data_IF_527584912029
#
_entry.id   IF_527584912029
#
_cell.length_a   1.000
_cell.length_b   1.000
_cell.length_c   1.000
_cell.angle_alpha   90.00
_cell.angle_beta   90.00
_cell.angle_gamma   90.00
#
_symmetry.space_group_name_H-M   'P 1'
#
loop_
_entity.id
_entity.type
_entity.pdbx_description
1 polymer ?
#
# COMPACT_ATOMS: atom_id res chain seq x y z
N UNK A 1 -8.36 -2.05 -7.11
CA UNK A 1 -8.45 -0.71 -6.38
C UNK A 1 -7.38 -1.87 -5.27
N UNK A 2 -7.37 -1.08 -4.40
CA UNK A 2 -6.50 -1.22 -2.53
C UNK A 2 -7.59 -0.95 -1.81
N UNK A 3 -8.43 -1.73 -0.67
CA UNK A 3 -9.84 -1.80 0.06
C UNK A 3 -8.85 -1.80 1.27
N UNK A 4 -8.17 -2.06 1.33
CA UNK A 4 -7.11 -2.44 2.54
C UNK A 4 -5.45 -2.04 2.48
N UNK A 5 -5.11 -1.08 3.32
CA UNK A 5 -3.93 -0.21 3.17
C UNK A 5 -3.63 -0.50 4.57
N UNK A 6 -2.27 -1.09 4.97
CA UNK A 6 -1.57 -0.82 6.17
C UNK A 6 0.23 -0.71 5.76
N UNK A 7 0.50 0.16 7.17
CA UNK A 7 1.88 0.35 6.93
C UNK A 7 2.21 -0.16 8.38
N UNK A 8 3.32 -0.98 7.97
CA UNK A 8 4.33 -1.77 9.03
C UNK A 8 5.71 -1.35 9.37
N UNK A 9 5.75 -0.91 10.77
CA UNK A 9 7.47 -1.13 11.53
C UNK A 9 7.74 -1.60 12.07
N UNK A 10 8.73 -2.09 11.77
CA UNK A 10 9.72 -3.05 12.92
C UNK A 10 10.91 -2.49 13.46
N UNK A 11 10.50 -2.50 14.76
CA UNK A 11 11.81 -2.16 15.84
C UNK A 11 12.79 -3.14 16.05
N UNK A 12 13.94 -3.71 15.73
CA UNK A 12 14.33 -4.82 16.12
C UNK A 12 15.32 -4.63 17.25
N UNK A 13 16.02 -3.04 17.59
CA UNK A 13 16.36 -3.08 18.81
C UNK A 13 15.26 -3.09 20.10
N UNK A 14 14.10 -3.08 19.93
CA UNK A 14 13.16 -3.13 20.90
C UNK A 14 11.90 -3.88 20.78
N UNK A 15 12.06 -5.12 19.49
CA UNK A 15 11.75 -6.29 19.39
C UNK A 15 9.75 -5.96 19.16
N UNK A 16 9.87 -4.53 18.57
CA UNK A 16 8.37 -4.20 18.71
C UNK A 16 8.00 -4.07 17.40
N UNK A 17 6.98 -4.23 16.93
CA UNK A 17 5.73 -3.92 15.87
C UNK A 17 4.79 -3.19 15.71
N UNK A 18 4.67 -2.05 14.81
CA UNK A 18 3.97 -0.83 15.10
C UNK A 18 3.07 -1.24 13.31
N UNK A 19 1.67 -1.17 13.79
CA UNK A 19 0.98 -1.15 12.53
C UNK A 19 0.00 -0.21 12.55
N UNK A 20 -0.12 0.62 11.34
CA UNK A 20 -1.14 1.85 11.07
C UNK A 20 -1.77 1.59 10.04
N UNK A 21 -3.24 1.50 10.03
CA UNK A 21 -4.28 1.64 8.70
C UNK A 21 -4.54 2.82 8.30
N UNK A 22 -4.75 2.51 7.04
CA UNK A 22 -4.62 3.86 6.01
C UNK A 22 -5.92 3.57 5.74
N UNK A 23 -6.74 4.58 5.93
CA UNK A 23 -8.40 4.38 5.29
C UNK A 23 -8.39 4.49 3.57
N UNK A 24 -8.97 3.74 3.43
CA UNK A 24 -8.80 3.62 2.22
C UNK A 24 -9.51 5.11 1.17
N UNK A 25 -10.45 5.78 1.57
CA UNK A 25 -10.63 6.85 1.35
C UNK A 25 -10.28 8.18 1.89
N UNK A 26 -8.81 7.90 2.49
CA UNK A 26 -8.02 9.14 2.48
C UNK A 26 -7.84 9.97 1.28
N UNK A 27 -8.20 11.46 1.37
CA UNK A 27 -7.50 12.45 -0.23
C UNK A 27 -6.59 12.23 -0.08
N UNK A 28 -5.92 12.47 -1.23
CA UNK A 28 -4.06 11.82 -1.39
C UNK A 28 -4.33 12.98 -2.66
N UNK A 29 -3.29 14.31 -2.90
CA UNK A 29 -2.66 15.35 -3.96
C UNK A 29 -1.63 14.62 -4.50
N UNK A 30 -1.28 13.68 -5.36
CA UNK A 30 0.38 14.22 -5.81
C UNK A 30 0.24 14.86 -6.79
N UNK A 31 1.22 15.89 -6.91
CA UNK A 31 1.68 17.01 -7.63
C UNK A 31 2.48 15.93 -9.06
N UNK A 32 3.16 15.31 -8.99
CA UNK A 32 4.22 14.55 -9.59
C UNK A 32 3.33 14.03 -11.06
N UNK A 33 2.38 12.92 -10.39
CA UNK A 33 1.32 12.10 -10.98
C UNK A 33 0.21 12.65 -11.50
N UNK A 34 0.04 13.71 -11.21
CA UNK A 34 -1.44 14.63 -10.78
C UNK A 34 -2.87 13.83 -10.63
N UNK A 35 -2.71 13.01 -9.68
CA UNK A 35 -3.29 12.17 -9.23
C UNK A 35 -3.98 13.02 -7.99
N UNK A 36 -5.62 12.83 -8.16
CA UNK A 36 -5.80 13.93 -7.50
C UNK A 36 -7.27 12.89 -7.31
N UNK A 37 -7.79 12.02 -6.02
CA UNK A 37 -8.62 11.66 -5.27
C UNK A 37 -8.23 10.77 -4.17
N UNK A 38 -8.98 9.54 -4.08
CA UNK A 38 -9.43 8.88 -2.74
C UNK A 38 -7.81 7.65 -2.96
N UNK A 39 -6.95 7.69 -1.85
CA UNK A 39 -5.82 6.47 -2.04
C UNK A 39 -5.89 5.38 -2.32
N UNK A 40 -6.99 4.96 -2.26
CA UNK A 40 -7.46 3.30 -3.15
C UNK A 40 -7.02 2.81 -4.68
N UNK A 41 -7.37 4.14 -4.86
CA UNK A 41 -7.53 4.10 -6.66
C UNK A 41 -5.90 4.25 -6.72
N UNK A 42 -4.89 4.83 -6.80
CA UNK A 42 -3.69 5.52 -6.32
C UNK A 42 -2.94 3.90 -7.23
N UNK A 43 -3.19 3.02 -6.68
CA UNK A 43 -2.96 1.57 -7.12
C UNK A 43 -3.13 1.39 -8.55
N UNK A 44 -4.57 1.24 -8.52
CA UNK A 44 -5.05 0.52 -9.67
C UNK A 44 -4.65 1.49 -11.32
N UNK A 45 -4.64 3.28 -10.69
CA UNK A 45 -4.28 3.94 -11.91
C UNK A 45 -2.69 3.84 -12.27
N UNK A 46 -1.72 3.50 -11.56
CA UNK A 46 -0.40 3.53 -11.78
C UNK A 46 -0.47 2.43 -12.21
N UNK A 47 -1.05 1.38 -12.30
CA UNK A 47 -0.80 -0.23 -12.96
C UNK A 47 -1.26 0.18 -14.68
N UNK A 48 -2.33 0.98 -14.75
CA UNK A 48 -2.11 1.65 -15.93
C UNK A 48 -2.98 0.36 -16.97
N UNK A 49 -2.78 0.55 -18.21
CA UNK A 49 -3.51 -0.50 -18.73
C UNK A 49 -1.99 -1.70 -19.00
N UNK A 50 -0.92 -1.61 -18.98
CA UNK A 50 0.10 -2.37 -18.99
C UNK A 50 -0.06 -3.80 -18.01
N UNK A 51 -1.05 -3.61 -17.13
CA UNK A 51 -1.02 -4.64 -15.35
C UNK A 51 0.36 -4.54 -15.25
N UNK A 52 1.20 -3.29 -14.98
CA UNK A 52 2.60 -3.75 -14.50
C UNK A 52 2.34 -3.04 -12.88
N UNK A 53 2.29 -3.99 -11.81
CA UNK A 53 1.72 -4.04 -10.70
C UNK A 53 2.86 -3.32 -9.85
N UNK A 54 3.95 -3.67 -10.01
CA UNK A 54 5.25 -2.65 -9.46
C UNK A 54 5.32 -1.12 -9.78
N UNK A 55 4.97 -0.75 -10.63
CA UNK A 55 4.52 0.50 -11.19
C UNK A 55 3.21 1.34 -10.18
N UNK A 56 2.55 -0.16 -10.05
CA UNK A 56 1.05 0.80 -9.38
C UNK A 56 1.69 0.55 -8.09
N UNK A 57 2.65 -0.18 -7.24
CA UNK A 57 2.83 -0.51 -6.35
C UNK A 57 4.21 0.82 -5.10
N UNK A 58 4.68 1.45 -6.83
CA UNK A 58 6.16 2.38 -6.48
C UNK A 58 4.97 3.42 -6.42
N UNK A 59 3.73 3.90 -7.13
CA UNK A 59 2.94 4.77 -6.89
C UNK A 59 2.53 5.10 -5.88
N UNK A 60 1.47 3.85 -4.99
CA UNK A 60 1.13 3.95 -3.64
C UNK A 60 2.10 4.18 -2.68
N UNK A 61 3.14 3.73 -2.47
CA UNK A 61 4.56 4.12 -2.07
C UNK A 61 4.65 5.60 -1.59
N UNK A 62 5.06 5.98 -3.00
CA UNK A 62 5.39 6.96 -3.13
C UNK A 62 4.20 8.14 -2.20
N UNK A 63 2.87 7.78 -2.78
CA UNK A 63 2.18 8.92 -2.32
C UNK A 63 2.01 8.53 -0.91
N UNK A 64 2.19 7.10 0.16
CA UNK A 64 2.12 6.63 1.19
C UNK A 64 3.66 7.44 2.22
N UNK A 65 4.50 7.33 1.48
CA UNK A 65 5.74 8.24 2.09
C UNK A 65 5.51 9.60 2.52
N UNK A 66 4.84 10.16 1.16
CA UNK A 66 4.44 11.85 1.36
C UNK A 66 3.68 12.08 2.42
N UNK A 67 2.80 11.12 2.93
CA UNK A 67 1.31 10.94 3.64
C UNK A 67 2.13 11.02 5.02
N UNK A 68 3.09 9.71 5.45
CA UNK A 68 3.48 9.15 6.73
C UNK A 68 4.63 10.10 6.76
N UNK A 69 5.43 10.55 6.10
CA UNK A 69 6.58 11.34 6.58
C UNK A 69 8.05 10.19 6.59
N UNK A 70 7.93 8.98 6.49
CA UNK A 70 9.04 8.03 6.24
C UNK A 70 8.85 7.07 4.89
N UNK A 71 10.09 6.10 4.91
CA UNK A 71 10.36 5.37 4.02
C UNK A 71 9.75 4.14 3.96
N UNK A 72 9.50 3.50 2.99
CA UNK A 72 8.87 2.47 2.78
C UNK A 72 9.90 1.27 1.65
N UNK A 73 10.55 0.91 2.32
CA UNK A 73 11.77 -0.02 1.45
C UNK A 73 10.99 -1.47 0.51
N UNK A 74 10.00 -1.70 1.26
CA UNK A 74 9.18 -3.09 0.95
C UNK A 74 7.64 -2.78 1.13
N UNK A 75 7.44 -3.57 0.06
CA UNK A 75 5.83 -3.79 0.16
C UNK A 75 5.21 -5.26 -0.35
N UNK A 76 4.12 -5.81 0.30
CA UNK A 76 3.53 -7.12 -0.45
C UNK A 76 1.85 -6.72 -0.59
N UNK A 77 1.81 -7.01 -1.87
CA UNK A 77 0.26 -7.88 -2.54
C UNK A 77 -0.32 -8.74 -2.15
N UNK A 78 -1.42 -8.83 -1.09
CA UNK A 78 -2.34 -9.77 -1.16
C UNK A 78 -3.17 -9.66 -1.63
N UNK A 79 -4.00 -10.49 -2.71
CA UNK A 79 -5.57 -10.51 -3.10
C UNK A 79 -6.32 -11.32 -2.18
N UNK A 80 -7.27 -11.52 -2.34
CA UNK A 80 -8.27 -12.03 -1.84
C UNK A 80 -7.98 -13.76 -1.33
N UNK A 81 -7.87 -14.43 -2.56
CA UNK A 81 -7.43 -15.42 -2.47
C UNK A 81 -5.99 -15.93 -1.96
N UNK A 82 -5.11 -15.28 -2.03
CA UNK A 82 -3.75 -15.12 -1.62
C UNK A 82 -4.02 -15.00 -0.32
N UNK A 83 -5.15 -14.18 0.58
CA UNK A 83 -5.11 -13.94 1.52
C UNK A 83 -6.09 -15.58 2.38
N UNK A 84 -7.22 -16.02 1.26
CA UNK A 84 -7.37 -17.57 2.32
C UNK A 84 -6.79 -18.63 2.01
N UNK A 85 -5.70 -18.66 1.15
CA UNK A 85 -4.84 -19.53 1.12
C UNK A 85 -3.31 -19.55 2.06
N UNK A 86 -3.25 -18.51 2.93
CA UNK A 86 -2.62 -18.14 4.01
C UNK A 86 -3.82 -18.83 5.32
N UNK A 87 -4.84 -18.29 5.44
CA UNK A 87 -5.56 -18.77 6.61
C UNK A 87 -5.26 -20.64 6.40
N UNK A 88 -5.87 -21.08 5.25
CA UNK A 88 -5.65 -22.57 5.03
C UNK A 88 -4.67 -23.28 5.64
N UNK A 89 -3.76 -22.64 5.27
CA UNK A 89 -2.01 -22.61 5.36
C UNK A 89 -1.99 -23.09 6.78
N UNK A 90 -2.28 -22.13 7.69
CA UNK A 90 -1.89 -21.80 9.33
C UNK A 90 -2.95 -22.77 9.60
N UNK A 91 -3.98 -22.68 9.74
CA UNK A 91 -5.08 -23.46 10.11
C UNK A 91 -6.81 -22.92 10.79
#
# INVERSE_FOLDING_TARGET
MADSIMVASWNKKLGAVTMISVPRDFYVTNKETRVFGRINEVFSRGVGRKHEFDTGAKAMIGQLEEVIGVKIPYYALIDFEGFKKVIDTLG
#
